data_IF_913844070680
#
_entry.id   IF_913844070680
#
_cell.length_a   1.000
_cell.length_b   1.000
_cell.length_c   1.000
_cell.angle_alpha   90.00
_cell.angle_beta   90.00
_cell.angle_gamma   90.00
#
_symmetry.space_group_name_H-M   'P 1'
#
loop_
_entity.id
_entity.type
_entity.pdbx_description
1 polymer ?
#
# COMPACT_ATOMS: atom_id res chain seq x y z
N UNK A 1 -9.34 -14.47 0.19
CA UNK A 1 -7.87 -14.53 -0.15
C UNK A 1 -7.51 -14.86 1.28
N UNK A 2 -7.37 -14.85 2.55
CA UNK A 2 -6.61 -14.49 3.93
C UNK A 2 -5.45 -16.06 3.87
N UNK A 3 -6.13 -16.83 2.87
CA UNK A 3 -5.59 -18.22 3.41
C UNK A 3 -3.84 -18.30 1.88
N UNK A 4 -3.91 -17.50 0.86
CA UNK A 4 -2.96 -17.47 -0.09
C UNK A 4 -1.82 -16.43 0.36
N UNK A 5 -1.47 -15.76 1.52
CA UNK A 5 -0.83 -15.12 1.74
C UNK A 5 0.47 -15.38 2.29
N UNK A 6 1.34 -14.73 1.39
CA UNK A 6 2.66 -15.14 1.43
C UNK A 6 3.81 -14.76 2.72
N UNK A 7 3.55 -13.30 3.25
CA UNK A 7 4.07 -12.64 4.42
C UNK A 7 2.64 -11.52 4.77
N UNK A 8 2.92 -11.44 5.79
CA UNK A 8 1.84 -10.71 6.91
C UNK A 8 2.87 -9.32 7.10
N UNK A 9 2.38 -7.97 7.38
CA UNK A 9 2.61 -7.03 7.87
C UNK A 9 3.46 -6.51 7.17
N UNK A 10 4.14 -6.23 6.31
CA UNK A 10 5.02 -6.16 5.01
C UNK A 10 5.07 -4.61 4.26
N UNK A 11 3.37 -4.69 4.07
CA UNK A 11 2.43 -3.58 3.38
C UNK A 11 2.75 -2.15 3.93
N UNK A 12 2.90 -1.17 3.23
CA UNK A 12 3.23 0.21 3.24
C UNK A 12 1.75 0.45 3.21
N UNK A 13 0.72 0.62 3.14
CA UNK A 13 -0.06 1.07 2.90
C UNK A 13 -0.68 1.24 4.16
N UNK A 14 -1.15 3.06 4.21
CA UNK A 14 -1.80 3.87 5.07
C UNK A 14 -2.97 4.19 4.92
N UNK A 15 -3.72 4.50 5.67
CA UNK A 15 -5.30 5.50 6.32
C UNK A 15 -5.02 6.64 6.95
N UNK A 16 -5.28 7.72 6.61
CA UNK A 16 -5.30 8.80 7.45
C UNK A 16 -7.37 9.40 8.10
N UNK A 17 -7.70 8.75 9.05
CA UNK A 17 -8.71 8.76 9.12
C UNK A 17 -9.25 10.09 9.34
N UNK A 18 -8.55 10.76 10.10
CA UNK A 18 -9.43 12.63 10.09
C UNK A 18 -9.14 12.65 8.81
N UNK A 19 -8.31 12.91 7.92
CA UNK A 19 -8.25 13.24 6.17
C UNK A 19 -9.65 12.59 5.69
N UNK A 20 -9.95 11.91 5.84
CA UNK A 20 -10.60 10.44 5.22
C UNK A 20 -12.13 11.21 5.19
N UNK A 21 -12.72 11.51 3.57
CA UNK A 21 -13.83 12.31 3.87
C UNK A 21 -15.01 11.39 3.71
N UNK A 22 -15.11 10.10 3.11
CA UNK A 22 -16.06 9.27 3.04
C UNK A 22 -16.21 9.07 1.82
N UNK A 23 -15.53 9.51 0.71
CA UNK A 23 -16.47 9.31 -0.45
C UNK A 23 -16.18 7.87 -1.20
N UNK A 24 -15.30 6.99 -0.57
CA UNK A 24 -15.73 5.49 -0.95
C UNK A 24 -14.47 5.16 -2.06
N UNK A 25 -14.19 5.99 -2.65
CA UNK A 25 -13.12 5.52 -4.06
C UNK A 25 -12.31 5.02 -3.79
N UNK A 26 -11.32 4.53 -3.03
CA UNK A 26 -10.23 3.48 -2.41
C UNK A 26 -11.56 1.74 -2.50
N UNK A 27 -12.88 1.87 -1.87
CA UNK A 27 -13.38 0.63 -1.76
C UNK A 27 -13.34 0.45 -3.28
N UNK A 28 -14.19 0.97 -4.47
CA UNK A 28 -14.19 1.17 -5.75
C UNK A 28 -13.33 0.26 -6.82
N UNK A 29 -12.04 1.18 -5.84
CA UNK A 29 -10.95 1.25 -7.03
C UNK A 29 -10.04 0.04 -6.55
N UNK A 30 -10.38 -0.62 -5.06
CA UNK A 30 -9.71 -1.95 -5.24
C UNK A 30 -9.89 -3.43 -5.23
N UNK A 31 -9.36 -3.70 -6.20
CA UNK A 31 -9.34 -5.20 -6.83
C UNK A 31 -9.52 -6.27 -5.92
N UNK A 32 -8.50 -5.96 -4.40
CA UNK A 32 -8.35 -7.54 -3.25
C UNK A 32 -9.72 -6.43 -2.86
N UNK A 33 -10.37 -5.70 -2.66
CA UNK A 33 -11.54 -5.25 -1.48
C UNK A 33 -10.50 -5.28 0.10
N UNK A 34 -9.56 -4.06 0.28
CA UNK A 34 -8.68 -3.73 1.36
C UNK A 34 -9.36 -3.30 2.31
N UNK A 35 -10.69 -2.47 1.62
CA UNK A 35 -11.56 -0.74 2.09
C UNK A 35 -12.76 -1.62 1.86
N UNK A 36 -13.20 -1.87 3.19
CA UNK A 36 -14.56 -1.12 2.91
C UNK A 36 -14.82 0.28 3.70
N UNK A 37 -16.17 0.79 3.16
CA UNK A 37 -16.73 2.07 4.09
C UNK A 37 -18.36 1.84 5.00
N UNK A 38 -17.67 2.27 6.34
CA UNK A 38 -18.21 1.91 7.73
C UNK A 38 -18.21 3.53 8.00
N UNK A 39 -19.66 3.71 8.62
CA UNK A 39 -19.88 5.11 9.32
C UNK A 39 -19.05 6.12 9.06
N UNK A 40 -19.81 6.10 7.28
CA UNK A 40 -18.78 7.42 6.34
C UNK A 40 -17.59 7.58 6.48
N UNK A 41 -16.64 6.33 7.05
CA UNK A 41 -14.96 6.55 6.09
C UNK A 41 -14.99 5.62 5.75
N UNK A 42 -13.39 5.48 5.27
CA UNK A 42 -13.10 4.07 5.23
C UNK A 42 -12.69 3.43 6.04
N UNK A 43 -11.95 2.23 5.91
CA UNK A 43 -11.84 0.96 7.17
C UNK A 43 -10.87 -0.20 6.20
N UNK A 44 -9.76 -0.60 6.53
CA UNK A 44 -8.62 -1.40 6.14
C UNK A 44 -9.23 -2.52 6.89
N UNK A 45 -9.94 -3.57 6.16
CA UNK A 45 -10.31 -4.33 6.85
C UNK A 45 -9.23 -5.81 6.56
N UNK A 46 -8.66 -5.59 5.47
CA UNK A 46 -7.48 -6.75 5.13
C UNK A 46 -5.91 -5.96 4.41
N UNK A 47 -5.31 -5.55 5.38
CA UNK A 47 -3.84 -5.20 5.17
C UNK A 47 -3.27 -5.63 4.04
N UNK A 48 -3.00 -6.72 4.43
CA UNK A 48 -2.10 -7.63 3.82
C UNK A 48 -2.51 -8.31 2.55
N UNK A 49 -3.58 -8.17 2.41
CA UNK A 49 -4.24 -8.28 1.01
C UNK A 49 -3.79 -7.15 -0.14
N UNK A 50 -3.37 -6.14 0.27
CA UNK A 50 -2.97 -5.35 -0.36
C UNK A 50 -1.60 -5.46 -1.54
N UNK A 51 -1.91 -5.59 -2.98
CA UNK A 51 -1.05 -5.49 -3.57
C UNK A 51 -0.12 -4.05 -3.78
N UNK A 52 -0.26 -3.42 -3.39
CA UNK A 52 0.51 -1.94 -3.10
C UNK A 52 0.32 -1.64 -4.91
N UNK A 53 -0.83 -1.46 -5.13
CA UNK A 53 -0.61 -0.80 -7.32
C UNK A 53 -0.79 0.55 -6.75
N UNK A 54 -0.98 1.47 -6.10
CA UNK A 54 -1.42 2.55 -5.83
C UNK A 54 -2.64 2.77 -6.49
N UNK A 55 -3.95 2.33 -7.11
CA UNK A 55 -4.97 3.35 -7.16
C UNK A 55 -5.77 3.60 -6.09
N UNK A 56 -5.83 3.58 -4.94
CA UNK A 56 -6.69 4.16 -3.94
C UNK A 56 -5.74 5.72 -3.50
N UNK A 57 -4.65 5.29 -3.96
CA UNK A 57 -4.32 6.34 -3.22
C UNK A 57 -3.95 7.52 -4.36
N UNK A 58 -3.87 7.60 -5.95
CA UNK A 58 -4.41 7.92 -6.77
C UNK A 58 -5.99 8.72 -7.07
N UNK A 59 -6.59 7.73 -6.74
CA UNK A 59 -7.76 8.59 -6.57
C UNK A 59 -8.67 9.37 -5.37
N UNK A 60 -7.47 9.33 -4.32
CA UNK A 60 -8.38 9.67 -3.04
C UNK A 60 -8.40 11.64 -2.94
N UNK A 61 -9.04 12.26 -3.15
CA UNK A 61 -9.26 13.56 -3.47
C UNK A 61 -8.92 14.37 -2.47
N UNK A 62 -8.30 13.62 -1.30
CA UNK A 62 -8.06 14.32 -0.02
C UNK A 62 -6.42 13.86 0.30
N UNK A 63 -5.88 13.17 -0.42
CA UNK A 63 -5.05 12.26 0.28
C UNK A 63 -4.91 11.92 1.38
N UNK A 64 -5.99 10.86 1.56
CA UNK A 64 -6.11 10.54 3.18
C UNK A 64 -5.13 8.72 3.04
N UNK A 65 -5.30 8.57 1.94
CA UNK A 65 -4.82 7.36 1.68
C UNK A 65 -3.77 7.47 1.02
N UNK A 66 -2.19 6.47 1.61
CA UNK A 66 -1.03 6.44 0.84
C UNK A 66 -0.20 4.91 1.19
N UNK A 67 0.29 4.28 0.27
CA UNK A 67 0.74 3.32 -0.39
C UNK A 67 1.89 3.64 -1.29
N UNK A 68 3.16 2.75 -0.75
CA UNK A 68 4.10 2.49 -1.97
C UNK A 68 3.91 1.80 -3.63
N UNK A 69 3.59 2.10 -4.58
CA UNK A 69 3.77 1.49 -5.63
C UNK A 69 5.19 0.59 -5.79
N UNK A 70 4.90 -0.50 -6.13
CA UNK A 70 6.77 -1.01 -6.69
C UNK A 70 7.50 -1.60 -5.78
N UNK A 71 7.20 -1.61 -4.59
CA UNK A 71 8.16 -1.76 -3.71
C UNK A 71 7.97 -3.39 -3.34
N UNK A 72 9.20 -4.17 -3.09
CA UNK A 72 9.28 -5.15 -2.37
C UNK A 72 10.62 -5.93 -2.33
N UNK A 73 10.65 -7.11 -1.98
CA UNK A 73 12.45 -7.50 -2.29
C UNK A 73 12.87 -7.70 -3.16
N UNK A 74 11.84 -8.00 -4.23
CA UNK A 74 12.30 -8.14 -5.93
C UNK A 74 13.16 -6.98 -6.32
N UNK A 75 12.10 -5.96 -5.84
CA UNK A 75 12.82 -4.39 -6.49
C UNK A 75 14.18 -4.21 -6.20
N UNK A 76 14.31 -4.30 -4.66
CA UNK A 76 15.39 -4.36 -3.80
C UNK A 76 16.94 -5.57 -4.54
N UNK A 77 16.53 -6.46 -4.76
CA UNK A 77 17.39 -7.55 -5.46
C UNK A 77 17.98 -7.00 -6.62
N UNK A 78 16.82 -6.58 -7.22
CA UNK A 78 17.26 -6.36 -8.83
C UNK A 78 17.87 -5.28 -8.73
N UNK A 79 17.73 -4.43 -8.20
CA UNK A 79 18.36 -2.82 -7.53
C UNK A 79 20.19 -2.98 -7.03
N UNK A 80 19.90 -3.88 -6.31
CA UNK A 80 21.45 -4.58 -6.08
C UNK A 80 22.04 -5.20 -7.05
N UNK A 81 21.43 -5.80 -8.31
CA UNK A 81 22.40 -6.60 -9.37
C UNK A 81 22.50 -5.38 -10.05
N UNK A 82 22.09 -4.61 -10.40
CA UNK A 82 22.00 -3.66 -11.67
C UNK A 82 22.95 -2.01 -10.84
N UNK A 83 23.12 -1.73 -9.66
CA UNK A 83 23.57 -0.58 -8.93
C UNK A 83 24.55 -1.10 -8.10
N UNK A 84 25.12 -2.57 -7.86
CA UNK A 84 25.98 -2.69 -6.80
C UNK A 84 25.15 -2.54 -5.48
N UNK A 85 25.94 -3.79 -4.55
CA UNK A 85 25.36 -3.93 -3.32
C UNK A 85 25.65 -2.48 -2.35
N UNK A 86 26.64 -1.16 -2.32
CA UNK A 86 26.45 0.19 -2.12
C UNK A 86 25.70 0.93 -2.32
N UNK A 87 24.57 0.32 -3.63
CA UNK A 87 24.08 1.59 -4.15
C UNK A 87 22.17 1.54 -4.40
N UNK A 88 22.26 0.05 -3.76
CA UNK A 88 20.98 -0.37 -4.16
C UNK A 88 19.96 -0.09 -2.22
N UNK A 89 19.07 0.92 -2.70
CA UNK A 89 18.26 1.90 -1.17
C UNK A 89 16.80 1.36 -2.01
N UNK A 90 16.67 0.88 -0.76
CA UNK A 90 15.34 0.96 -0.24
C UNK A 90 14.79 2.24 -0.36
N UNK A 91 14.21 2.39 -1.59
CA UNK A 91 13.50 3.68 -1.81
C UNK A 91 12.57 4.25 -0.99
N UNK A 92 12.36 4.12 0.15
CA UNK A 92 11.53 4.68 1.22
C UNK A 92 12.73 5.18 2.57
N UNK A 93 12.62 6.48 2.43
CA UNK A 93 13.20 7.33 3.63
C UNK A 93 13.02 6.98 5.08
N UNK A 94 12.11 5.84 5.61
CA UNK A 94 11.98 5.75 6.11
C UNK A 94 12.25 3.51 6.63
N UNK A 95 13.25 3.68 6.53
CA UNK A 95 13.82 2.09 6.69
C UNK A 95 13.43 1.22 5.61
N UNK A 96 14.83 0.09 5.37
CA UNK A 96 14.80 -1.17 4.63
C UNK A 96 13.36 -2.22 5.59
N UNK A 97 12.31 -2.22 5.62
CA UNK A 97 11.18 -3.49 5.97
C UNK A 97 10.64 -2.57 6.90
#
# INVERSE_FOLDING_TARGET
MKDFRYLDGVTTLVLNEEKCIGCGECETVCPHGVFVLEKKKAVIVDKDGCMECGACALNCPVSAVEVTPGVGCAAYIIQKWIKGRNAAECGCGTGCC
#
